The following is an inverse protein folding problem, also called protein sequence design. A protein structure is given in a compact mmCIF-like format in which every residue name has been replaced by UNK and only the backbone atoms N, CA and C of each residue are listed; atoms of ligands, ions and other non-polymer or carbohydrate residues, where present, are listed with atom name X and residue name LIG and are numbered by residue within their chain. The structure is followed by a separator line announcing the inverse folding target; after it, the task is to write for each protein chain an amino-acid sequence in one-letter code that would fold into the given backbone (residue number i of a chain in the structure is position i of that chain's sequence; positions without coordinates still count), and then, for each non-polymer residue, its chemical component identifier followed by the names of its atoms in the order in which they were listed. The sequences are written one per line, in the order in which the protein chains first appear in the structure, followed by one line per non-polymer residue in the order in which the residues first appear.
data_IF_639855247030
#
_entry.id   IF_639855247030
#
_cell.length_a   1.000
_cell.length_b   1.000
_cell.length_c   1.000
_cell.angle_alpha   90.00
_cell.angle_beta   90.00
_cell.angle_gamma   90.00
#
_symmetry.space_group_name_H-M   'P 1'
#
loop_
_entity.id
_entity.type
_entity.pdbx_description
1 polymer ?
#
# COMPACT_ATOMS: atom_id res chain seq x y z
N UNK A 1 -1.71 6.29 30.90
CA UNK A 1 -1.33 5.66 31.57
C UNK A 1 -1.99 4.37 30.72
N UNK A 2 -1.12 3.40 29.62
CA UNK A 2 -1.70 2.46 29.05
C UNK A 2 -2.48 1.22 30.15
N UNK A 3 -4.02 1.16 29.89
CA UNK A 3 -5.21 0.32 29.86
C UNK A 3 -5.63 -0.42 29.10
N UNK A 4 -5.16 -1.93 29.26
CA UNK A 4 -5.77 -2.92 28.21
C UNK A 4 -7.57 -2.60 28.08
N UNK A 5 -8.25 -2.14 29.34
CA UNK A 5 -9.40 -2.01 29.03
C UNK A 5 -9.52 -0.94 28.85
N UNK A 6 -9.13 0.39 28.29
CA UNK A 6 -8.97 0.90 26.90
C UNK A 6 -8.85 0.81 25.47
N UNK A 7 -8.51 -0.65 24.89
CA UNK A 7 -7.82 -0.84 23.97
C UNK A 7 -8.90 -2.25 23.15
N UNK A 8 -9.42 -1.46 22.22
CA UNK A 8 -9.88 -2.55 21.75
C UNK A 8 -9.30 -3.50 20.78
N UNK A 9 -9.30 -4.61 20.66
CA UNK A 9 -8.61 -5.46 20.13
C UNK A 9 -9.74 -6.34 18.73
N UNK A 10 -9.30 -6.17 17.22
CA UNK A 10 -10.14 -6.43 16.29
C UNK A 10 -9.36 -7.57 15.24
N UNK A 11 -10.61 -8.61 15.37
CA UNK A 11 -10.13 -9.83 14.30
C UNK A 11 -11.22 -9.61 13.71
N UNK A 12 -11.03 -9.21 12.11
CA UNK A 12 -11.89 -10.02 10.85
C UNK A 12 -12.35 -11.29 10.61
N UNK A 13 -12.92 -12.21 10.31
CA UNK A 13 -12.48 -13.42 10.61
C UNK A 13 -13.79 -13.80 8.89
N UNK A 14 -13.61 -14.38 8.32
CA UNK A 14 -14.37 -14.87 6.72
C UNK A 14 -13.78 -16.69 6.66
N UNK A 15 -15.02 -17.59 7.53
CA UNK A 15 -15.07 -19.24 7.15
C UNK A 15 -13.84 -19.38 8.14
N UNK A 16 -14.19 -18.69 9.80
CA UNK A 16 -13.38 -19.38 10.84
C UNK A 16 -13.19 -21.12 11.43
N UNK A 17 -12.69 -21.47 11.84
CA UNK A 17 -12.30 -22.53 12.67
C UNK A 17 -11.73 -22.12 13.67
N UNK A 18 -11.88 -23.52 14.90
CA UNK A 18 -11.63 -23.64 16.45
C UNK A 18 -10.52 -22.58 16.64
N UNK A 19 -9.53 -22.12 15.73
CA UNK A 19 -8.40 -21.77 15.67
C UNK A 19 -9.23 -20.04 16.15
N UNK A 20 -10.12 -19.36 15.37
CA UNK A 20 -10.59 -18.04 16.25
C UNK A 20 -11.11 -18.13 17.86
N UNK A 21 -11.55 -19.26 18.15
CA UNK A 21 -11.87 -19.37 19.54
C UNK A 21 -10.66 -19.34 20.37
N UNK A 22 -9.63 -19.81 19.84
CA UNK A 22 -8.39 -19.93 20.95
C UNK A 22 -7.72 -18.78 20.32
N UNK A 23 -7.43 -17.89 19.46
CA UNK A 23 -7.20 -16.58 19.40
C UNK A 23 -7.95 -15.76 20.19
N UNK A 24 -9.06 -15.33 20.13
CA UNK A 24 -9.74 -14.45 21.15
C UNK A 24 -9.57 -14.98 22.71
N UNK A 25 -9.74 -16.38 23.22
CA UNK A 25 -9.50 -16.86 24.49
C UNK A 25 -8.11 -16.25 24.72
N UNK A 26 -7.33 -16.38 23.97
CA UNK A 26 -5.61 -16.05 24.27
C UNK A 26 -5.56 -14.44 24.14
N UNK A 27 -6.16 -13.75 23.32
CA UNK A 27 -6.77 -12.15 23.95
C UNK A 27 -7.02 -11.80 24.97
N UNK A 28 -8.07 -12.53 26.02
CA UNK A 28 -8.43 -12.13 26.76
C UNK A 28 -7.66 -12.68 27.81
N UNK A 29 -7.45 -13.70 28.02
CA UNK A 29 -6.45 -14.17 29.11
C UNK A 29 -5.00 -13.29 28.72
N UNK A 30 -4.50 -12.42 27.82
CA UNK A 30 -3.68 -11.58 27.82
C UNK A 30 -4.34 -10.12 28.83
N UNK A 31 -5.50 -10.18 28.92
CA UNK A 31 -6.11 -9.11 29.97
C UNK A 31 -6.93 -7.93 29.22
N UNK A 32 -6.93 -8.00 27.61
CA UNK A 32 -7.97 -7.44 27.06
C UNK A 32 -9.58 -7.51 27.50
N UNK A 33 -10.11 -6.65 27.81
CA UNK A 33 -11.58 -6.62 28.32
C UNK A 33 -12.34 -5.78 26.94
N UNK A 34 -12.06 -5.76 25.67
CA UNK A 34 -12.67 -5.10 24.59
C UNK A 34 -11.99 -5.72 23.33
N UNK A 35 -13.16 -6.82 22.82
CA UNK A 35 -13.07 -7.74 21.25
C UNK A 35 -13.76 -7.55 20.98
N UNK A 36 -13.55 -7.09 19.71
CA UNK A 36 -14.42 -6.56 18.02
C UNK A 36 -14.34 -7.81 17.26
N UNK A 37 -14.96 -8.80 17.05
CA UNK A 37 -14.87 -9.37 16.10
C UNK A 37 -15.90 -9.36 14.92
N UNK A 38 -15.45 -9.64 13.58
CA UNK A 38 -16.16 -9.28 12.20
C UNK A 38 -16.54 -10.30 11.40
N UNK A 39 -17.56 -10.80 11.77
CA UNK A 39 -17.83 -12.01 10.69
C UNK A 39 -18.09 -11.56 9.69
N UNK A 40 -17.53 -11.39 8.50
CA UNK A 40 -17.56 -11.10 6.78
C UNK A 40 -18.19 -12.13 6.09
N UNK A 41 -19.32 -12.53 6.68
CA UNK A 41 -20.14 -13.22 5.57
C UNK A 41 -20.08 -14.45 5.05
N UNK A 42 -18.93 -15.75 6.04
CA UNK A 42 -18.36 -16.80 5.22
C UNK A 42 -19.48 -18.04 5.08
N UNK A 43 -21.11 -17.96 5.52
CA UNK A 43 -21.64 -18.59 5.27
C UNK A 43 -22.50 -19.52 6.81
N UNK A 44 -23.77 -20.04 6.46
CA UNK A 44 -24.79 -20.39 7.70
C UNK A 44 -23.46 -21.42 8.88
N UNK A 45 -22.84 -22.33 8.01
CA UNK A 45 -21.56 -23.49 8.66
C UNK A 45 -21.17 -22.93 9.40
N UNK A 46 -20.65 -21.94 9.50
CA UNK A 46 -19.66 -21.00 10.44
C UNK A 46 -20.02 -20.74 11.24
N UNK A 47 -21.48 -20.22 11.87
CA UNK A 47 -22.28 -19.17 12.87
C UNK A 47 -21.89 -20.04 13.89
N UNK A 48 -21.52 -21.06 14.24
CA UNK A 48 -21.65 -22.01 15.49
C UNK A 48 -20.01 -21.48 16.21
N UNK A 49 -19.38 -21.12 15.66
CA UNK A 49 -18.10 -19.93 16.14
C UNK A 49 -18.28 -18.92 16.57
N UNK A 50 -18.83 -18.37 15.86
CA UNK A 50 -19.41 -16.83 16.27
C UNK A 50 -20.15 -16.80 17.25
N UNK A 51 -21.41 -17.61 17.65
CA UNK A 51 -21.91 -17.99 19.00
C UNK A 51 -21.63 -18.37 20.12
N UNK A 52 -20.18 -19.39 19.57
CA UNK A 52 -19.35 -19.42 20.66
C UNK A 52 -18.59 -17.89 21.33
N UNK A 53 -18.01 -17.25 20.50
CA UNK A 53 -17.30 -15.33 20.99
C UNK A 53 -18.39 -14.95 21.14
N UNK A 54 -19.67 -14.39 21.01
CA UNK A 54 -20.48 -13.76 21.45
C UNK A 54 -20.88 -14.47 22.81
N UNK A 55 -21.09 -15.41 23.47
CA UNK A 55 -21.47 -16.26 24.69
C UNK A 55 -20.05 -15.72 25.54
N UNK A 56 -18.69 -15.46 25.19
CA UNK A 56 -17.95 -15.33 25.67
C UNK A 56 -17.90 -13.53 26.49
N UNK A 57 -17.36 -13.38 27.32
CA UNK A 57 -17.37 -12.15 28.30
C UNK A 57 -16.39 -10.71 26.99
N UNK A 58 -16.67 -9.89 27.52
CA UNK A 58 -16.08 -8.72 26.59
C UNK A 58 -15.99 -8.74 25.22
N UNK A 59 -16.64 -9.91 24.70
CA UNK A 59 -16.39 -9.91 23.48
C UNK A 59 -18.02 -9.25 22.76
N UNK A 60 -17.54 -8.75 20.96
CA UNK A 60 -18.59 -8.22 20.78
C UNK A 60 -18.41 -8.70 18.80
N UNK A 61 -19.47 -8.87 18.64
CA UNK A 61 -19.19 -9.27 17.21
C UNK A 61 -20.40 -8.62 16.11
N UNK A 62 -19.83 -8.35 15.32
CA UNK A 62 -20.57 -7.28 14.06
C UNK A 62 -20.98 -8.40 12.79
N UNK A 63 -21.46 -8.25 12.37
CA UNK A 63 -21.87 -9.22 11.23
C UNK A 63 -22.18 -8.67 10.01
N UNK A 64 -21.51 -8.91 8.48
CA UNK A 64 -21.47 -8.80 7.26
C UNK A 64 -22.82 -9.91 6.82
N UNK A 65 -23.80 -9.55 6.06
CA UNK A 65 -24.90 -10.61 5.58
C UNK A 65 -23.86 -11.22 4.58
N UNK A 66 -23.46 -10.91 3.59
CA UNK A 66 -22.27 -11.05 2.61
C UNK A 66 -20.43 -10.81 2.65
N UNK A 67 -20.20 -11.79 2.29
CA UNK A 67 -18.33 -11.19 2.31
C UNK A 67 -18.17 -9.99 1.36
N UNK A 68 -18.09 -8.92 1.97
CA UNK A 68 -17.45 -7.44 1.92
C UNK A 68 -15.61 -7.36 1.79
N UNK A 69 -15.01 -8.67 2.39
CA UNK A 69 -13.79 -8.50 2.08
C UNK A 69 -13.29 -7.69 3.39
N UNK A 70 -11.57 -8.03 3.81
CA UNK A 70 -11.18 -7.66 5.23
C UNK A 70 -10.88 -6.18 5.11
N UNK A 71 -10.57 -5.51 4.27
CA UNK A 71 -10.72 -4.03 4.39
C UNK A 71 -12.12 -3.43 4.45
N UNK A 72 -13.24 -4.02 4.61
CA UNK A 72 -14.93 -3.58 4.86
C UNK A 72 -14.94 -4.13 5.95
N UNK A 73 -14.45 -4.88 6.60
CA UNK A 73 -14.39 -5.68 7.99
C UNK A 73 -13.45 -4.47 9.11
N UNK A 74 -12.33 -4.22 8.66
CA UNK A 74 -11.47 -3.27 9.26
C UNK A 74 -12.60 -1.94 9.36
N UNK A 75 -12.77 -1.12 8.33
CA UNK A 75 -13.56 -0.29 8.65
C UNK A 75 -14.93 -0.15 9.34
N UNK A 76 -15.57 -1.58 9.19
CA UNK A 76 -16.70 -1.45 10.15
C UNK A 76 -16.62 -2.06 11.33
N UNK A 77 -15.96 -2.38 12.03
CA UNK A 77 -14.89 -2.24 13.59
C UNK A 77 -14.20 -0.74 13.63
N UNK A 78 -13.94 -0.77 13.04
CA UNK A 78 -13.11 1.07 13.24
C UNK A 78 -14.33 2.13 13.22
N UNK A 79 -15.56 2.29 12.71
CA UNK A 79 -17.09 2.65 12.53
C UNK A 79 -17.26 2.62 13.69
N UNK A 80 -17.72 1.19 13.87
CA UNK A 80 -18.47 0.83 15.61
C UNK A 80 -17.59 1.31 16.55
N UNK A 81 -16.12 0.56 16.57
CA UNK A 81 -15.10 1.40 17.84
C UNK A 81 -15.71 3.57 18.07
N UNK A 82 -15.36 3.87 17.22
CA UNK A 82 -15.65 5.28 16.83
C UNK A 82 -16.55 6.03 17.42
N UNK A 83 -18.11 5.17 16.67
CA UNK A 83 -18.97 5.65 18.01
C UNK A 83 -19.32 4.79 19.06
N UNK A 84 -18.97 3.81 19.37
CA UNK A 84 -19.67 3.38 21.00
C UNK A 84 -18.46 3.21 21.95
N UNK A 85 -17.17 3.85 21.59
CA UNK A 85 -16.34 3.70 22.43
C UNK A 85 -15.25 4.78 22.61
N UNK A 86 -16.18 5.94 22.77
CA UNK A 86 -15.07 7.10 23.48
C UNK A 86 -13.87 6.59 23.98
N UNK A 87 -13.91 6.35 24.93
CA UNK A 87 -12.92 6.50 25.82
C UNK A 87 -11.64 5.65 25.25
N UNK A 88 -11.89 4.67 24.26
CA UNK A 88 -11.07 4.06 23.50
C UNK A 88 -9.37 4.65 23.14
N UNK A 89 -8.36 4.28 23.23
CA UNK A 89 -7.12 5.19 23.07
C UNK A 89 -6.52 4.15 22.20
N UNK A 90 -7.10 3.35 21.74
CA UNK A 90 -6.81 2.46 20.07
C UNK A 90 -7.30 1.50 19.84
N UNK A 91 -6.92 0.71 18.63
CA UNK A 91 -7.51 -0.93 18.26
C UNK A 91 -6.08 -1.38 17.45
N UNK A 92 -6.44 -2.35 18.17
CA UNK A 92 -5.28 -3.53 17.73
C UNK A 92 -5.87 -4.61 16.61
N UNK A 93 -5.48 -4.28 15.38
CA UNK A 93 -6.12 -5.78 14.42
C UNK A 93 -4.92 -6.87 14.63
N UNK A 94 -6.08 -7.80 14.56
CA UNK A 94 -5.13 -9.46 14.56
C UNK A 94 -5.64 -10.43 13.55
N UNK A 95 -5.42 -11.24 12.96
CA UNK A 95 -5.85 -12.28 12.37
C UNK A 95 -6.13 -13.30 13.59
N UNK A 96 -7.26 -13.97 13.25
CA UNK A 96 -8.19 -14.91 13.65
C UNK A 96 -7.55 -15.96 13.30
N UNK A 97 -6.52 -16.67 12.92
CA UNK A 97 -5.96 -17.57 12.31
C UNK A 97 -4.52 -18.24 13.84
N UNK A 98 -4.86 -17.53 14.40
CA UNK A 98 -3.80 -17.74 15.86
C UNK A 98 -2.44 -17.21 15.20
N UNK A 99 -1.61 -16.54 14.35
CA UNK A 99 -0.58 -16.36 13.94
C UNK A 99 0.27 -15.15 14.78
N UNK A 100 -0.64 -14.48 14.93
CA UNK A 100 -0.55 -13.29 16.02
C UNK A 100 -0.58 -13.49 17.54
N UNK A 101 0.53 -13.60 17.82
CA UNK A 101 0.71 -14.14 19.87
C UNK A 101 0.20 -13.07 20.51
N UNK A 102 -0.81 -13.52 21.89
CA UNK A 102 -1.74 -11.90 22.51
C UNK A 102 -0.09 -11.42 23.21
N UNK A 103 1.00 -11.88 24.04
CA UNK A 103 2.05 -11.12 24.25
C UNK A 103 2.61 -10.24 22.86
N UNK A 104 2.28 -10.43 21.78
CA UNK A 104 2.53 -9.42 20.56
C UNK A 104 1.52 -8.17 20.28
N UNK A 105 0.41 -8.73 20.52
CA UNK A 105 -0.74 -7.75 20.42
C UNK A 105 -0.80 -7.03 21.48
N UNK A 106 -0.75 -7.39 22.92
CA UNK A 106 -0.16 -6.51 24.06
C UNK A 106 0.83 -5.26 24.04
N UNK A 107 2.16 -6.20 23.41
CA UNK A 107 3.40 -5.15 23.29
C UNK A 107 3.22 -4.12 22.05
N UNK A 108 2.27 -3.93 21.18
CA UNK A 108 1.91 -3.54 20.05
C UNK A 108 1.24 -2.18 20.82
N UNK A 109 0.16 -2.90 21.29
CA UNK A 109 -0.89 -1.63 21.85
C UNK A 109 -0.07 -0.72 23.24
N UNK A 110 1.14 -1.54 24.10
CA UNK A 110 1.83 -0.85 24.70
C UNK A 110 2.70 0.05 23.99
N UNK A 111 3.37 -0.33 22.93
CA UNK A 111 3.96 0.78 21.90
C UNK A 111 3.19 1.83 21.31
N UNK A 112 1.99 1.60 20.78
CA UNK A 112 1.41 2.28 20.61
C UNK A 112 1.04 3.92 21.33
N UNK A 113 0.54 3.36 22.73
CA UNK A 113 0.38 4.10 23.91
C UNK A 113 1.51 5.50 24.06
N UNK A 114 2.38 4.28 24.22
CA UNK A 114 3.70 5.23 24.33
C UNK A 114 4.36 6.23 23.79
N UNK A 115 4.27 5.72 22.22
CA UNK A 115 5.21 6.52 21.78
C UNK A 115 4.20 7.52 20.36
N UNK A 116 2.94 7.52 21.00
CA UNK A 116 1.65 8.33 20.39
C UNK A 116 1.87 7.70 19.05
N UNK A 117 1.83 6.71 18.58
CA UNK A 117 2.16 6.24 17.01
C UNK A 117 1.49 5.18 17.07
N UNK A 118 1.32 4.59 14.83
CA UNK A 118 0.90 3.55 14.81
C UNK A 118 1.90 2.58 14.97
N UNK A 119 1.87 1.68 15.37
CA UNK A 119 2.72 0.31 15.67
C UNK A 119 2.33 -0.85 14.38
N UNK A 120 3.61 -1.12 13.89
CA UNK A 120 3.12 -2.29 12.34
C UNK A 120 3.90 -3.12 13.56
N UNK A 121 3.27 -4.44 13.96
CA UNK A 121 3.75 -5.80 14.40
C UNK A 121 4.43 -6.62 13.16
N UNK A 122 5.75 -6.38 12.97
CA UNK A 122 6.29 -6.55 11.69
C UNK A 122 7.36 -7.95 12.11
N UNK A 123 7.09 -9.42 11.07
CA UNK A 123 7.73 -10.38 11.14
C UNK A 123 9.24 -10.40 10.93
N UNK A 124 10.13 -11.00 11.55
CA UNK A 124 11.67 -11.36 11.49
C UNK A 124 12.23 -11.97 10.02
N UNK A 125 12.08 -11.59 8.85
CA UNK A 125 12.05 -12.54 7.66
C UNK A 125 13.71 -12.67 7.76
N UNK A 126 14.14 -12.76 9.03
CA UNK A 126 16.21 -12.84 8.84
C UNK A 126 16.49 -14.03 9.63
N UNK A 127 14.96 -14.67 9.95
CA UNK A 127 15.12 -15.72 10.80
C UNK A 127 15.27 -17.25 9.89
N UNK A 128 15.50 -18.24 9.61
CA UNK A 128 16.23 -19.32 9.03
C UNK A 128 14.69 -20.62 9.03
N UNK A 129 13.86 -20.14 10.11
CA UNK A 129 12.68 -21.08 9.94
C UNK A 129 11.76 -20.26 8.86
N UNK A 130 11.49 -18.85 8.23
CA UNK A 130 11.23 -17.96 7.45
C UNK A 130 10.51 -19.08 5.75
N UNK A 131 9.70 -19.38 5.29
CA UNK A 131 9.73 -20.13 4.06
C UNK A 131 10.45 -18.81 2.97
N UNK A 132 11.69 -19.64 2.13
CA UNK A 132 12.15 -18.66 1.14
C UNK A 132 11.30 -17.77 -0.26
N UNK A 133 10.28 -18.06 -0.41
CA UNK A 133 9.43 -17.35 -0.98
C UNK A 133 8.60 -16.77 -0.42
N UNK A 134 8.39 -16.63 0.63
CA UNK A 134 7.93 -15.48 1.72
C UNK A 134 8.88 -14.35 2.07
N UNK A 135 9.52 -14.78 2.35
CA UNK A 135 10.85 -13.87 2.47
C UNK A 135 11.34 -12.72 1.00
N UNK A 136 11.68 -14.05 0.12
CA UNK A 136 11.71 -13.44 -1.25
C UNK A 136 10.37 -12.32 -1.51
N UNK A 137 9.04 -12.45 -1.50
CA UNK A 137 7.70 -11.58 -2.28
C UNK A 137 7.86 -10.44 -0.98
N UNK A 138 8.42 -10.54 0.43
CA UNK A 138 8.29 -9.40 1.39
C UNK A 138 9.61 -8.27 0.72
N UNK A 139 10.82 -8.91 0.49
CA UNK A 139 11.77 -8.06 0.13
C UNK A 139 11.54 -7.02 -1.41
N UNK A 140 10.97 -7.64 -2.44
CA UNK A 140 10.41 -7.33 -3.25
C UNK A 140 9.64 -6.04 -2.45
N UNK A 141 8.64 -6.55 -1.93
CA UNK A 141 7.20 -5.75 -1.68
C UNK A 141 8.14 -4.22 -0.85
N UNK A 142 8.55 -4.62 -0.19
CA UNK A 142 9.22 -3.76 0.82
C UNK A 142 10.29 -2.69 -0.29
N UNK A 143 10.92 -3.23 -0.83
CA UNK A 143 11.68 -2.57 -2.20
C UNK A 143 10.65 -1.62 -3.01
N UNK A 144 9.46 -1.95 -3.32
CA UNK A 144 8.39 -1.44 -4.26
C UNK A 144 8.06 -0.49 -3.22
N UNK A 145 7.55 -0.49 -2.25
CA UNK A 145 7.03 0.61 -1.16
C UNK A 145 8.29 1.50 -0.71
N UNK A 146 9.42 1.37 -0.55
CA UNK A 146 10.47 2.20 -0.53
C UNK A 146 10.43 3.35 -1.50
N UNK A 147 10.49 2.55 -3.24
CA UNK A 147 11.18 3.37 -4.39
C UNK A 147 9.95 4.22 -4.37
N UNK A 148 8.84 3.55 -4.27
CA UNK A 148 7.63 4.35 -5.15
C UNK A 148 6.65 4.72 -4.37
N UNK A 149 7.10 4.76 -2.70
CA UNK A 149 5.91 5.04 -1.79
C UNK A 149 6.85 5.69 -0.95
N UNK A 150 8.26 6.02 -1.05
CA UNK A 150 8.99 6.81 0.21
C UNK A 150 9.08 5.89 1.54
N UNK A 151 8.19 5.25 1.70
CA UNK A 151 8.10 3.68 2.74
C UNK A 151 8.72 2.96 3.03
N UNK A 152 9.68 3.44 4.19
CA UNK A 152 10.74 2.53 4.87
C UNK A 152 9.37 1.63 6.01
N UNK A 153 9.17 0.58 5.40
CA UNK A 153 8.32 -1.02 5.91
C UNK A 153 9.06 -2.03 5.33
N UNK A 154 9.65 -2.86 6.76
CA UNK A 154 10.12 -3.58 6.59
C UNK A 154 9.11 -5.22 5.95
N UNK A 155 7.83 -5.22 7.23
CA UNK A 155 7.11 -6.25 6.47
C UNK A 155 5.56 -5.09 6.24
N UNK A 156 5.16 -5.32 5.26
CA UNK A 156 3.83 -4.56 4.45
C UNK A 156 2.88 -5.29 4.77
N UNK A 157 2.82 -6.40 5.15
CA UNK A 157 1.79 -7.26 4.47
C UNK A 157 1.41 -7.68 6.04
N UNK A 158 2.08 -7.39 7.85
CA UNK A 158 1.23 -7.53 8.92
C UNK A 158 -0.10 -7.26 8.88
N UNK A 159 -1.24 -7.94 9.25
CA UNK A 159 -1.96 -7.39 9.56
C UNK A 159 -2.43 -7.33 11.04
N UNK A 160 -1.00 -7.25 11.95
CA UNK A 160 -1.27 -7.04 13.42
C UNK A 160 -0.67 -5.65 13.47
N UNK A 161 -1.73 -4.64 13.45
CA UNK A 161 -1.58 -3.20 13.74
C UNK A 161 -1.65 -2.41 15.35
N UNK A 162 -1.59 -1.80 15.76
CA UNK A 162 -1.85 -1.04 16.93
C UNK A 162 -2.07 0.33 16.47
N UNK A 163 -3.04 1.08 16.79
CA UNK A 163 -3.38 2.11 15.73
C UNK A 163 -4.29 3.30 16.52
N UNK A 164 -3.59 4.61 17.19
CA UNK A 164 -4.48 4.89 17.75
C UNK A 164 -5.81 6.02 17.40
N UNK A 165 -6.98 5.87 18.68
CA UNK A 165 -8.28 6.07 17.91
C UNK A 165 -8.42 6.88 17.22
N UNK A 166 -7.75 8.29 17.38
CA UNK A 166 -7.99 9.21 16.90
C UNK A 166 -7.87 9.47 15.23
N UNK A 167 -7.62 8.30 14.79
CA UNK A 167 -7.22 7.92 13.10
C UNK A 167 -7.91 7.22 12.60
N UNK A 168 -8.74 6.56 13.47
CA UNK A 168 -9.88 5.71 13.00
C UNK A 168 -10.96 6.24 12.29
N UNK A 169 -11.50 7.49 12.19
CA UNK A 169 -12.56 8.32 11.62
C UNK A 169 -11.83 8.46 10.09
N UNK A 170 -10.28 9.13 9.97
CA UNK A 170 -9.85 9.05 8.69
C UNK A 170 -9.27 7.51 7.89
N UNK A 171 -9.26 6.37 9.15
CA UNK A 171 -9.10 5.10 8.08
C UNK A 171 -10.17 4.69 7.68
N UNK A 172 -11.72 4.84 7.91
CA UNK A 172 -12.80 4.19 7.37
C UNK A 172 -12.98 5.18 6.01
N UNK A 173 -12.33 6.07 6.03
CA UNK A 173 -12.43 6.64 4.71
C UNK A 173 -11.70 6.42 3.26
N UNK A 174 -10.69 5.54 3.48
CA UNK A 174 -9.65 5.05 2.74
C UNK A 174 -10.49 4.07 1.94
N UNK A 175 -10.01 4.29 0.39
CA UNK A 175 -10.56 3.61 -0.64
C UNK A 175 -10.28 1.71 -0.34
N UNK A 176 -10.91 1.05 -1.32
CA UNK A 176 -10.51 -0.29 -1.01
C UNK A 176 -11.66 -1.62 0.03
N UNK A 177 -11.27 -2.46 -0.20
CA UNK A 177 -12.47 -3.12 1.07
C UNK A 177 -11.67 -4.51 1.35
N UNK A 178 -11.05 -4.98 0.29
CA UNK A 178 -10.15 -6.23 0.74
C UNK A 178 -8.64 -6.07 0.89
N UNK A 179 -7.87 -6.85 1.05
CA UNK A 179 -6.50 -6.93 1.08
C UNK A 179 -5.75 -5.58 0.46
N UNK A 180 -6.08 -4.89 -0.38
CA UNK A 180 -5.30 -4.05 -1.28
C UNK A 180 -5.82 -2.43 0.21
N UNK A 181 -6.73 -2.67 1.03
CA UNK A 181 -7.30 -1.52 2.20
C UNK A 181 -5.73 -1.50 2.79
N UNK A 182 -5.18 -2.57 3.69
CA UNK A 182 -4.03 -2.72 4.34
C UNK A 182 -2.88 -2.01 3.79
N UNK A 183 -2.89 -1.78 2.73
CA UNK A 183 -1.78 -1.09 1.77
C UNK A 183 -2.06 0.50 1.45
N UNK A 184 -3.38 0.42 1.34
CA UNK A 184 -3.58 2.37 0.75
C UNK A 184 -3.87 2.76 2.52
N UNK A 185 -4.29 2.21 3.53
CA UNK A 185 -3.90 2.55 4.97
C UNK A 185 -2.36 3.03 5.03
N UNK A 186 -1.28 2.35 4.64
CA UNK A 186 -0.02 2.68 4.98
C UNK A 186 0.29 3.82 4.08
N UNK A 187 -0.77 3.94 2.91
CA UNK A 187 -0.12 5.06 1.99
C UNK A 187 -0.41 6.55 2.43
N UNK A 188 -1.70 6.20 3.26
CA UNK A 188 -2.21 7.36 3.50
C UNK A 188 -2.17 7.83 4.58
N UNK A 189 -1.16 6.80 5.97
CA UNK A 189 -0.83 7.12 7.10
C UNK A 189 0.18 8.68 7.41
N UNK A 190 0.82 8.78 5.86
CA UNK A 190 1.36 10.06 5.88
C UNK A 190 0.82 10.92 5.66
N UNK A 191 -0.24 11.25 5.02
CA UNK A 191 -0.98 12.01 4.58
C UNK A 191 -1.74 12.80 5.87
N UNK A 192 -2.60 11.53 6.39
CA UNK A 192 -3.67 12.10 7.58
C UNK A 192 -2.39 12.33 9.29
N UNK A 193 -1.20 12.36 8.64
CA UNK A 193 -0.16 12.53 9.96
C UNK A 193 0.22 11.78 10.83
N UNK A 194 0.10 10.36 10.58
CA UNK A 194 -0.13 8.97 11.42
C UNK A 194 1.54 8.91 11.49
N UNK A 195 2.06 9.14 12.73
CA UNK A 195 3.35 8.49 12.74
C UNK A 195 3.49 6.78 12.65
N UNK A 196 3.92 6.06 12.28
CA UNK A 196 4.18 4.72 12.18
C UNK A 196 6.13 4.13 12.44
N UNK A 197 5.45 3.32 13.43
CA UNK A 197 6.75 2.57 13.85
C UNK A 197 6.91 1.16 13.82
N UNK A 198 7.68 0.27 13.50
CA UNK A 198 7.96 -1.06 13.70
C UNK A 198 8.63 -2.01 15.03
N UNK A 199 7.42 -2.85 15.37
CA UNK A 199 7.68 -3.74 16.30
C UNK A 199 7.83 -5.11 15.75
N UNK A 200 9.24 -5.47 15.85
CA UNK A 200 9.69 -6.97 15.50
C UNK A 200 8.72 -8.08 16.46
N UNK A 201 8.32 -9.08 15.87
CA UNK A 201 7.17 -9.47 16.48
C UNK A 201 7.19 -11.03 16.05
N UNK A 202 7.16 -12.29 17.03
CA UNK A 202 6.92 -13.71 16.87
C UNK A 202 6.92 -13.93 16.14
N UNK A 203 6.87 -15.05 14.57
CA UNK A 203 7.05 -15.48 13.59
C UNK A 203 6.08 -16.72 13.95
N UNK A 204 4.77 -17.06 13.88
CA UNK A 204 4.31 -18.27 14.24
C UNK A 204 4.10 -18.74 12.46
N UNK A 205 4.47 -19.40 11.81
CA UNK A 205 4.05 -20.41 10.68
C UNK A 205 3.06 -21.76 11.11
N UNK A 206 1.50 -21.47 10.98
CA UNK A 206 0.96 -22.70 11.28
C UNK A 206 0.57 -23.14 9.78
N UNK A 207 0.43 -24.52 9.53
CA UNK A 207 0.57 -25.51 9.02
C UNK A 207 0.51 -24.54 7.20
N UNK A 208 2.01 -24.31 6.99
CA UNK A 208 2.46 -23.65 6.14
C UNK A 208 1.53 -22.39 5.51
N UNK A 209 0.47 -21.55 6.16
CA UNK A 209 -0.13 -20.36 5.57
C UNK A 209 -1.39 -21.05 4.93
N UNK A 210 -1.64 -22.54 4.60
CA UNK A 210 -2.78 -22.94 3.84
C UNK A 210 -4.32 -22.92 4.69
N UNK A 211 -4.51 -21.87 5.77
CA UNK A 211 -5.62 -21.45 6.42
C UNK A 211 -5.66 -19.75 5.61
N UNK A 212 -4.37 -19.26 5.03
CA UNK A 212 -4.88 -18.16 3.88
C UNK A 212 -5.89 -18.03 3.05
N UNK A 213 -6.64 -17.60 2.85
CA UNK A 213 -7.49 -17.38 2.00
C UNK A 213 -6.95 -16.03 0.83
N UNK A 214 -5.76 -15.65 1.00
CA UNK A 214 -4.88 -14.87 0.09
C UNK A 214 -4.65 -15.49 -1.20
N UNK A 215 -5.26 -14.84 -2.09
CA UNK A 215 -4.85 -15.42 -3.68
C UNK A 215 -3.78 -14.24 -4.13
N UNK A 216 -2.32 -15.12 -3.84
CA UNK A 216 -1.01 -14.71 -4.30
C UNK A 216 -0.89 -13.69 -5.57
N UNK A 217 -1.93 -14.17 -6.72
CA UNK A 217 -2.09 -13.77 -7.59
C UNK A 217 -2.45 -12.83 -8.07
N UNK A 218 -3.89 -12.51 -7.55
CA UNK A 218 -4.86 -11.31 -7.65
C UNK A 218 -4.81 -10.35 -6.87
N UNK A 219 -4.28 -10.88 -5.23
CA UNK A 219 -4.61 -10.03 -4.70
C UNK A 219 -3.01 -9.11 -4.34
N UNK A 220 -1.91 -9.44 -4.82
CA UNK A 220 -0.81 -9.07 -5.61
C UNK A 220 -1.13 -7.92 -6.38
N UNK A 221 -1.88 -8.15 -7.38
CA UNK A 221 -2.10 -7.27 -8.64
C UNK A 221 -2.88 -6.21 -7.78
N UNK A 222 -3.79 -6.38 -6.85
CA UNK A 222 -4.82 -5.37 -6.40
C UNK A 222 -4.04 -4.44 -5.82
N UNK A 223 -2.98 -4.68 -5.00
CA UNK A 223 -2.07 -4.19 -3.69
C UNK A 223 -1.15 -3.40 -4.87
N UNK A 224 -0.95 -3.90 -6.20
CA UNK A 224 0.10 -3.06 -6.96
C UNK A 224 -0.36 -2.47 -7.97
N UNK A 225 -1.76 -2.14 -7.82
CA UNK A 225 -2.73 -1.72 -9.50
C UNK A 225 -2.28 0.03 -9.59
N UNK A 226 -2.29 0.50 -8.33
CA UNK A 226 -2.03 1.84 -8.38
C UNK A 226 -0.44 2.01 -9.48
N UNK A 227 0.61 1.27 -9.57
CA UNK A 227 1.85 1.08 -9.49
C UNK A 227 1.90 0.44 -11.26
N UNK A 228 1.36 -0.38 -11.22
CA UNK A 228 0.96 -0.92 -12.18
C UNK A 228 0.24 -0.31 -13.39
N UNK A 229 -0.80 0.88 -13.17
CA UNK A 229 -0.97 1.24 -14.00
C UNK A 229 -0.32 2.32 -14.13
N UNK A 230 0.43 2.90 -13.21
CA UNK A 230 1.78 3.82 -13.53
C UNK A 230 2.50 3.53 -14.71
N UNK A 231 2.51 2.36 -14.64
CA UNK A 231 3.99 1.74 -15.62
C UNK A 231 3.22 1.35 -16.92
N UNK A 232 1.88 0.89 -16.84
CA UNK A 232 1.39 1.10 -18.06
C UNK A 232 0.82 2.59 -18.94
N UNK A 233 0.48 3.30 -17.89
CA UNK A 233 0.79 4.66 -18.62
C UNK A 233 1.73 5.33 -19.28
N UNK A 234 3.15 5.38 -18.86
CA UNK A 234 4.36 5.31 -18.97
C UNK A 234 4.65 4.29 -20.13
N UNK A 235 3.94 3.40 -20.06
CA UNK A 235 4.27 2.45 -21.77
C UNK A 235 3.92 2.92 -22.78
N UNK A 236 2.60 3.29 -22.58
CA UNK A 236 1.96 3.55 -23.44
C UNK A 236 2.03 4.99 -24.22
N UNK A 237 2.06 5.78 -23.11
CA UNK A 237 3.55 7.19 -23.38
C UNK A 237 4.47 6.81 -24.44
N UNK A 238 5.20 6.28 -24.01
CA UNK A 238 6.51 5.65 -24.88
C UNK A 238 6.54 5.05 -26.69
N UNK A 239 5.37 4.45 -26.26
CA UNK A 239 4.79 3.98 -27.51
C UNK A 239 4.19 4.77 -28.41
N UNK A 240 3.22 5.87 -27.77
CA UNK A 240 2.94 6.87 -28.63
C UNK A 240 3.72 7.92 -29.05
N UNK A 241 4.99 7.75 -27.94
CA UNK A 241 5.78 9.13 -28.93
C UNK A 241 6.89 8.00 -29.49
N UNK A 242 7.03 7.10 -29.92
CA UNK A 242 7.41 6.16 -30.62
C UNK A 242 7.16 6.56 -32.01
N UNK A 243 5.57 5.95 -32.16
CA UNK A 243 4.91 5.62 -33.37
C UNK A 243 4.51 7.26 -33.67
N UNK A 244 4.12 8.12 -32.79
CA UNK A 244 4.24 9.99 -33.68
C UNK A 244 5.83 10.03 -34.07
N UNK A 245 6.42 9.76 -33.52
CA UNK A 245 7.19 10.40 -34.00
C UNK A 245 8.12 9.61 -35.60
N UNK A 246 7.76 8.53 -35.75
CA UNK A 246 8.04 7.71 -36.78
C UNK A 246 7.12 8.24 -37.92
N UNK A 247 5.48 8.74 -37.82
CA UNK A 247 4.84 9.41 -38.59
C UNK A 247 4.79 10.43 -39.06
N UNK A 248 5.37 11.33 -37.97
CA UNK A 248 6.22 12.60 -38.51
C UNK A 248 7.67 12.56 -39.65
N UNK A 249 8.31 11.73 -39.11
CA UNK A 249 9.35 11.59 -39.86
C UNK A 249 9.01 11.32 -41.45
N UNK A 250 8.03 10.45 -41.43
CA UNK A 250 7.70 9.92 -42.71
C UNK A 250 6.93 11.32 -43.47
N UNK A 251 5.87 11.85 -42.71
CA UNK A 251 5.29 13.00 -43.41
C UNK A 251 6.23 14.21 -43.98
N UNK A 252 7.06 14.62 -43.25
CA UNK A 252 8.11 15.54 -43.37
C UNK A 252 9.03 15.85 -43.96
N UNK A 253 9.61 14.50 -44.14
CA UNK A 253 11.13 14.16 -44.80
C UNK A 253 12.69 14.00 -44.04
N UNK A 254 13.14 13.44 -44.42
CA UNK A 254 14.49 13.33 -43.78
C UNK A 254 15.91 14.94 -43.93
N UNK A 255 14.43 15.86 -43.77
CA UNK A 255 15.45 17.47 -43.94
C UNK A 255 15.97 17.75 -42.53
N UNK A 256 16.58 18.73 -42.40
CA UNK A 256 17.14 18.84 -41.17
C UNK A 256 16.02 19.40 -40.16
N UNK A 257 15.17 20.24 -40.24
CA UNK A 257 14.49 20.77 -39.07
C UNK A 257 13.30 19.58 -38.75
N UNK A 258 13.63 18.31 -39.70
CA UNK A 258 12.38 17.69 -39.46
C UNK A 258 12.18 16.42 -38.24
N UNK A 259 13.35 16.17 -37.71
CA UNK A 259 13.77 15.60 -36.79
C UNK A 259 13.45 16.47 -35.18
N UNK A 260 13.84 17.55 -35.32
CA UNK A 260 13.32 18.74 -34.33
C UNK A 260 11.93 18.68 -34.27
N UNK A 261 11.36 19.03 -35.38
CA UNK A 261 9.42 18.95 -35.06
C UNK A 261 9.03 17.91 -34.98
N UNK A 262 9.44 16.55 -35.72
CA UNK A 262 8.82 15.48 -35.13
C UNK A 262 8.99 14.95 -34.00
N UNK A 263 10.40 15.30 -33.45
CA UNK A 263 10.42 15.22 -31.34
C UNK A 263 9.36 16.01 -30.69
N UNK A 264 9.44 17.38 -31.24
CA UNK A 264 8.46 18.34 -29.98
C UNK A 264 6.71 17.64 -30.46
N UNK A 265 6.50 17.76 -31.56
CA UNK A 265 5.32 16.91 -31.63
C UNK A 265 4.87 15.27 -31.34
N UNK A 266 6.15 14.56 -31.45
CA UNK A 266 5.47 13.11 -30.26
C UNK A 266 5.32 13.34 -28.98
N UNK A 267 6.55 14.12 -28.17
CA UNK A 267 7.26 14.82 -27.11
C UNK A 267 5.31 15.71 -26.37
N UNK A 268 4.68 16.28 -27.44
CA UNK A 268 3.51 16.97 -26.75
C UNK A 268 2.51 16.36 -26.39
N UNK A 269 1.67 15.00 -27.70
CA UNK A 269 0.93 13.73 -27.75
C UNK A 269 1.40 13.20 -26.86
N UNK A 270 2.45 13.01 -27.12
CA UNK A 270 2.51 11.80 -25.67
C UNK A 270 2.78 12.20 -24.07
N UNK A 271 2.88 13.34 -24.07
CA UNK A 271 3.36 13.84 -22.43
C UNK A 271 1.50 14.23 -21.96
N UNK A 272 0.55 14.76 -22.79
CA UNK A 272 -0.67 15.54 -23.17
C UNK A 272 -1.53 13.85 -22.31
N UNK A 273 -0.87 12.37 -23.35
CA UNK A 273 -1.48 10.90 -23.02
C UNK A 273 -1.30 10.84 -21.48
N UNK A 274 -0.16 10.99 -21.70
CA UNK A 274 0.46 10.29 -19.86
C UNK A 274 -0.20 10.88 -19.08
N UNK A 275 -0.02 12.33 -19.37
CA UNK A 275 -0.67 13.31 -17.81
C UNK A 275 -2.41 12.71 -18.16
N UNK A 276 -3.72 12.56 -18.94
CA UNK A 276 -4.59 12.05 -19.06
C UNK A 276 -4.89 10.59 -18.45
N UNK A 277 -3.98 9.81 -18.56
CA UNK A 277 -4.31 8.54 -18.17
C UNK A 277 -3.67 8.71 -16.66
N UNK A 278 -2.51 9.45 -16.65
CA UNK A 278 -1.60 9.17 -14.80
C UNK A 278 -3.04 10.08 -14.07
N UNK A 279 -3.91 11.22 -14.66
CA UNK A 279 -4.76 12.02 -13.95
C UNK A 279 -5.99 11.04 -13.52
N UNK A 280 -7.21 10.24 -14.88
CA UNK A 280 -7.74 9.78 -14.66
C UNK A 280 -8.06 8.04 -14.16
N UNK A 281 -6.71 7.47 -14.47
CA UNK A 281 -6.88 6.33 -13.99
C UNK A 281 -5.74 5.61 -13.02
N UNK A 282 -4.87 6.78 -12.73
CA UNK A 282 -3.65 6.41 -11.54
C UNK A 282 -3.96 6.71 -10.65
N UNK A 283 -3.86 8.13 -10.54
CA UNK A 283 -4.22 8.99 -9.00
C UNK A 283 -5.77 9.41 -8.97
N UNK A 284 -6.43 9.36 -9.78
CA UNK A 284 -7.54 9.49 -9.47
C UNK A 284 -7.68 11.33 -8.88
N UNK A 285 -7.18 12.00 -10.00
CA UNK A 285 -6.52 13.28 -8.72
C UNK A 285 -6.83 14.54 -9.68
N UNK A 286 -7.74 15.15 -8.51
CA UNK A 286 -7.99 16.77 -9.36
C UNK A 286 -9.36 17.39 -9.48
N UNK A 287 -9.63 18.22 -8.56
CA UNK A 287 -10.90 19.26 -9.37
C UNK A 287 -10.82 20.26 -10.25
N UNK A 288 -9.63 20.73 -9.93
CA UNK A 288 -8.86 21.66 -10.64
C UNK A 288 -8.00 21.17 -11.99
N UNK A 289 -8.24 20.86 -13.28
CA UNK A 289 -8.00 20.47 -14.15
C UNK A 289 -6.22 21.28 -14.69
N UNK A 290 -6.83 22.83 -14.79
CA UNK A 290 -6.03 23.96 -15.20
C UNK A 290 -4.59 23.46 -14.12
N UNK A 291 -4.65 23.76 -12.94
CA UNK A 291 -3.66 23.37 -11.95
C UNK A 291 -2.53 22.33 -11.81
N UNK A 292 -3.27 21.00 -12.10
CA UNK A 292 -2.92 19.69 -12.20
C UNK A 292 -1.87 20.05 -13.44
N UNK A 293 -2.65 20.07 -14.75
CA UNK A 293 -1.63 20.88 -15.69
C UNK A 293 -0.26 20.97 -15.57
N UNK A 294 -0.61 22.17 -14.56
CA UNK A 294 0.58 23.16 -15.04
C UNK A 294 1.51 22.57 -13.68
N UNK A 295 0.97 21.92 -12.80
CA UNK A 295 1.63 21.34 -12.22
C UNK A 295 2.80 20.40 -12.57
N UNK A 296 1.94 19.51 -13.80
CA UNK A 296 2.68 18.29 -14.66
C UNK A 296 3.81 18.75 -15.62
N UNK A 297 3.20 19.57 -16.29
CA UNK A 297 4.59 20.26 -16.98
C UNK A 297 5.96 21.00 -16.41
N UNK A 298 5.34 21.62 -15.10
CA UNK A 298 6.59 22.08 -14.03
C UNK A 298 7.26 20.71 -13.87
N UNK A 299 6.90 20.26 -13.99
CA UNK A 299 7.75 18.47 -13.66
C UNK A 299 8.87 18.15 -14.33
N UNK A 300 7.94 17.65 -15.67
CA UNK A 300 8.07 17.13 -16.73
C UNK A 300 9.27 17.74 -17.32
N UNK A 301 9.08 19.58 -17.35
CA UNK A 301 9.92 19.95 -18.67
C UNK A 301 11.63 19.62 -17.65
N UNK A 302 11.86 19.96 -16.59
CA UNK A 302 13.00 19.79 -15.60
C UNK A 302 13.42 18.88 -15.91
N UNK A 303 12.60 17.54 -15.45
CA UNK A 303 12.96 16.30 -15.66
C UNK A 303 13.34 15.32 -16.72
N UNK A 304 12.66 16.16 -18.28
CA UNK A 304 13.70 15.88 -19.11
C UNK A 304 15.36 16.33 -19.41
N UNK A 305 15.51 18.01 -19.33
CA UNK A 305 16.64 18.69 -18.69
C UNK A 305 17.28 17.90 -17.73
N UNK A 306 16.79 17.20 -16.88
CA UNK A 306 17.71 16.11 -15.90
C UNK A 306 18.08 15.08 -16.45
N UNK A 307 17.45 14.36 -17.02
CA UNK A 307 17.90 13.26 -17.63
C UNK A 307 19.12 13.63 -18.99
N UNK A 308 18.98 14.37 -19.49
CA UNK A 308 19.72 14.84 -20.51
C UNK A 308 21.35 15.10 -19.66
N UNK A 309 20.89 16.53 -18.69
CA UNK A 309 22.47 16.49 -17.93
C UNK A 309 23.21 15.43 -17.35
N UNK A 310 22.29 14.41 -16.36
CA UNK A 310 22.58 13.20 -15.81
C UNK A 310 23.77 12.10 -16.85
N UNK A 311 22.72 11.84 -17.85
CA UNK A 311 23.64 11.25 -19.40
C UNK A 311 24.86 11.99 -19.53
N UNK A 312 24.81 13.11 -19.61
CA UNK A 312 26.13 13.44 -20.41
C UNK A 312 27.35 14.17 -19.25
N UNK A 313 27.13 14.56 -18.02
CA UNK A 313 27.64 13.89 -16.64
C UNK A 313 28.41 12.44 -16.88
N UNK A 314 27.39 11.53 -16.85
CA UNK A 314 27.84 10.53 -16.64
C UNK A 314 28.85 9.69 -17.78
N UNK A 315 28.47 10.00 -19.02
CA UNK A 315 29.53 9.87 -20.05
C UNK A 315 30.35 10.49 -20.17
N UNK A 316 31.11 11.49 -19.58
CA UNK A 316 32.04 12.42 -19.49
C UNK A 316 32.77 12.12 -18.21
N UNK A 317 32.50 11.61 -17.05
CA UNK A 317 32.95 11.09 -16.25
C UNK A 317 33.26 9.32 -16.27
N UNK A 318 32.68 8.85 -17.01
CA UNK A 318 32.77 7.15 -17.34
C UNK A 318 34.12 7.36 -18.73
N UNK A 319 33.92 8.16 -19.43
CA UNK A 319 34.80 8.60 -20.21
C UNK A 319 34.52 8.09 -21.84
N UNK A 320 33.35 7.50 -21.67
CA UNK A 320 32.47 6.45 -22.55
C UNK A 320 31.83 7.00 -24.14
N UNK A 321 32.17 7.04 -24.99
CA UNK A 321 31.55 7.09 -26.09
C UNK A 321 30.96 6.48 -27.05
N UNK A 322 30.62 4.59 -26.50
CA UNK A 322 30.31 3.59 -26.63
C UNK A 322 29.00 4.02 -26.89
N UNK A 323 27.82 3.60 -27.78
CA UNK A 323 26.55 3.98 -28.47
C UNK A 323 25.65 3.34 -27.39
N UNK A 324 26.75 1.53 -27.10
CA UNK A 324 25.92 0.53 -26.14
C UNK A 324 25.69 1.10 -25.02
N UNK A 325 27.34 1.88 -24.01
CA UNK A 325 27.60 2.13 -22.87
C UNK A 325 26.46 3.25 -22.83
N UNK A 326 26.29 4.40 -23.74
CA UNK A 326 25.76 6.14 -23.18
C UNK A 326 24.07 5.18 -23.47
N UNK A 327 23.85 3.85 -24.10
CA UNK A 327 22.16 3.45 -24.07
C UNK A 327 21.80 2.88 -22.50
N UNK A 328 22.74 2.34 -22.04
CA UNK A 328 22.99 1.68 -20.71
C UNK A 328 22.91 2.89 -19.81
N UNK A 329 23.40 3.54 -19.42
CA UNK A 329 23.70 4.61 -18.89
C UNK A 329 22.34 5.81 -18.65
N UNK A 330 21.77 5.93 -20.10
CA UNK A 330 20.70 6.87 -19.90
C UNK A 330 19.41 5.65 -19.06
N UNK A 331 19.32 4.40 -19.45
CA UNK A 331 18.40 3.27 -19.11
C UNK A 331 18.33 3.39 -17.40
N UNK A 332 19.49 3.79 -16.64
CA UNK A 332 19.76 3.76 -15.69
C UNK A 332 19.45 5.08 -15.12
N UNK A 333 19.37 6.10 -15.83
CA UNK A 333 19.32 7.40 -15.41
C UNK A 333 17.56 7.63 -15.55
N UNK A 334 16.93 7.61 -16.22
CA UNK A 334 15.67 6.90 -16.90
C UNK A 334 14.48 6.33 -15.80
N UNK A 335 15.36 5.20 -15.65
CA UNK A 335 14.65 4.22 -14.33
C UNK A 335 14.45 4.98 -13.42
N UNK A 336 15.82 5.73 -12.82
CA UNK A 336 15.68 6.68 -11.36
C UNK A 336 14.26 7.56 -11.17
N UNK A 337 14.85 8.74 -12.73
CA UNK A 337 13.83 9.34 -13.09
C UNK A 337 12.75 9.24 -12.90
N UNK A 338 12.16 8.08 -13.56
CA UNK A 338 10.93 7.26 -13.50
C UNK A 338 10.28 7.42 -12.05
N UNK A 339 11.11 6.81 -11.17
CA UNK A 339 10.48 6.33 -9.40
C UNK A 339 10.19 7.83 -9.10
N UNK A 340 11.61 8.77 -9.15
CA UNK A 340 11.23 10.40 -8.61
C UNK A 340 10.42 10.60 -9.26
N UNK A 341 9.85 10.96 -10.50
CA UNK A 341 8.47 11.01 -11.20
C UNK A 341 7.34 10.67 -10.86
N UNK A 342 7.19 9.78 -10.66
CA UNK A 342 6.21 9.01 -9.96
C UNK A 342 5.76 9.65 -8.66
N UNK A 343 6.53 9.68 -7.70
CA UNK A 343 6.41 9.96 -6.06
C UNK A 343 6.08 11.50 -5.90
N UNK A 344 6.42 12.36 -6.88
CA UNK A 344 6.29 13.95 -7.04
C UNK A 344 4.92 13.62 -7.89
N UNK A 345 4.72 12.97 -8.51
CA UNK A 345 3.31 13.58 -9.53
C UNK A 345 1.94 13.05 -7.88
N UNK A 346 2.55 11.89 -7.33
CA UNK A 346 1.62 11.50 -6.70
C UNK A 346 1.56 12.56 -5.58
N UNK A 347 2.13 13.32 -4.84
CA UNK A 347 2.29 13.73 -3.57
C UNK A 347 2.10 15.42 -4.07
N UNK A 348 2.54 16.06 -5.10
CA UNK A 348 2.80 17.03 -5.37
C UNK A 348 1.69 17.47 -6.89
N UNK A 349 1.78 16.95 -7.97
CA UNK A 349 1.04 17.28 -8.82
C UNK A 349 -0.22 16.99 -9.38
N UNK A 350 -0.42 15.33 -8.34
CA UNK A 350 -2.01 15.02 -8.14
C UNK A 350 -3.05 14.58 -6.88
N UNK A 351 -2.07 15.93 -6.00
CA UNK A 351 -2.32 15.90 -4.91
C UNK A 351 -4.19 16.39 -4.60
N UNK A 352 -4.78 15.75 -4.02
CA UNK A 352 -6.16 15.63 -3.77
C UNK A 352 -6.14 16.89 -2.46
N UNK A 353 -6.49 18.14 -2.67
CA UNK A 353 -6.93 19.08 -2.12
C UNK A 353 -8.27 18.82 -0.85
#
# INVERSE_FOLDING_TARGET
MFEQSRITVVVPSYKPDDKLLSTVKGILDAGFTDVCVVDDGGGKEFNHVFDEVRAMPHCTVLVHEVNRGKGAALKTAFEYISKNRPHCLGAVTADGDGQHLPSDILACAKKMCELDAAILGSRDFSQSHVPARSRMGNRITSFVFLAFCGLRITDTQTGLRAIPARFLPELILIKGDRYEYETNMLLEAKRIGMKMREHTIETVYIDNNSASHFNAVKDSIRIYSLILKYIFSSACSTVTDLLVFYVMMKLIGGHGSAVLISTVVARVISSALNYTVNRNVVFNGGKNAGMTVLRYYALAIPVMGCSAGLVSLLKFIFGTELAFLTTVIKMIVDVFLFFLTFRIQREWVFRKK
#
